data_IF_308847630451
#
_entry.id   IF_308847630451
#
_cell.length_a   1.000
_cell.length_b   1.000
_cell.length_c   1.000
_cell.angle_alpha   90.00
_cell.angle_beta   90.00
_cell.angle_gamma   90.00
#
_symmetry.space_group_name_H-M   'P 1'
#
loop_
_entity.id
_entity.type
_entity.pdbx_description
1 polymer ?
#
# COMPACT_ATOMS: atom_id res chain seq x y z
N UNK A 1 -8.92 -8.72 11.33
CA UNK A 1 -9.16 -7.67 11.48
C UNK A 1 -8.74 -6.78 9.81
N UNK A 2 -9.11 -6.24 9.14
CA UNK A 2 -9.17 -5.90 7.89
C UNK A 2 -8.46 -4.38 8.57
N UNK A 3 -7.49 -3.97 8.29
CA UNK A 3 -7.42 -2.60 8.08
C UNK A 3 -8.87 -1.43 7.14
N UNK A 4 -9.39 -0.86 7.88
CA UNK A 4 -10.26 0.34 7.36
C UNK A 4 -9.53 1.23 6.60
N UNK A 5 -10.41 1.11 5.21
CA UNK A 5 -9.53 1.65 4.05
C UNK A 5 -9.97 2.90 3.78
N UNK A 6 -9.39 3.89 3.08
CA UNK A 6 -9.13 5.52 3.67
C UNK A 6 -10.91 5.64 3.06
N UNK A 7 -11.79 7.07 3.32
CA UNK A 7 -12.52 6.78 2.50
C UNK A 7 -12.95 7.04 1.32
N UNK A 8 -14.20 6.64 0.15
CA UNK A 8 -14.07 6.22 -1.22
C UNK A 8 -13.48 5.34 -1.97
N UNK A 9 -12.56 4.35 -1.23
CA UNK A 9 -12.08 3.55 -1.94
C UNK A 9 -13.09 2.29 -2.16
N UNK A 10 -13.89 2.19 -1.09
CA UNK A 10 -14.76 1.05 -1.17
C UNK A 10 -16.06 1.25 -2.20
N UNK A 11 -16.34 2.50 -2.38
CA UNK A 11 -17.00 2.73 -3.67
C UNK A 11 -16.33 2.27 -5.34
N UNK A 12 -14.90 2.26 -5.41
CA UNK A 12 -14.25 2.31 -6.19
C UNK A 12 -13.87 0.90 -6.58
N UNK A 13 -13.55 -0.29 -5.70
CA UNK A 13 -13.07 -1.57 -5.83
C UNK A 13 -13.99 -2.63 -5.19
N UNK A 14 -14.34 -3.45 -5.95
CA UNK A 14 -14.72 -4.46 -5.72
C UNK A 14 -13.97 -5.61 -4.44
N UNK A 15 -14.57 -6.37 -3.75
CA UNK A 15 -13.97 -7.08 -2.55
C UNK A 15 -13.11 -7.81 -2.87
N UNK A 16 -12.77 -8.02 -4.42
CA UNK A 16 -11.65 -8.79 -4.47
C UNK A 16 -10.21 -8.03 -5.32
N UNK A 17 -10.94 -6.85 -5.71
CA UNK A 17 -9.91 -5.83 -6.09
C UNK A 17 -9.03 -5.11 -4.68
N UNK A 18 -10.24 -4.95 -3.77
CA UNK A 18 -9.73 -4.61 -2.46
C UNK A 18 -8.65 -5.64 -1.85
N UNK A 19 -8.77 -6.75 -1.92
CA UNK A 19 -7.85 -7.93 -1.22
C UNK A 19 -6.29 -7.79 -2.42
N UNK A 20 -6.91 -7.88 -3.37
CA UNK A 20 -5.70 -7.41 -4.19
C UNK A 20 -4.47 -6.16 -4.21
N UNK A 21 -5.34 -5.21 -4.00
CA UNK A 21 -5.09 -3.53 -3.54
C UNK A 21 -4.19 -3.80 -1.96
N UNK A 22 -4.80 -4.37 -1.70
CA UNK A 22 -3.85 -4.09 -0.12
C UNK A 22 -2.84 -5.40 -0.07
N UNK A 23 -2.70 -6.10 -0.14
CA UNK A 23 -1.89 -7.46 -0.76
C UNK A 23 -0.84 -6.72 -1.65
N UNK A 24 -0.87 -6.24 -2.55
CA UNK A 24 0.35 -6.46 -3.44
C UNK A 24 0.17 -4.84 -3.44
N UNK A 25 -0.03 -3.74 -2.87
CA UNK A 25 0.22 -2.12 -2.92
C UNK A 25 0.36 -1.69 -1.51
N UNK A 26 -0.88 -1.66 -0.68
CA UNK A 26 -0.59 -1.02 0.63
C UNK A 26 0.30 -1.84 1.81
N UNK A 27 0.18 -3.08 1.71
CA UNK A 27 0.96 -3.80 2.70
C UNK A 27 2.92 -4.03 2.02
N UNK A 28 3.20 -3.58 1.21
CA UNK A 28 4.55 -3.25 0.85
C UNK A 28 4.88 -1.97 0.96
N UNK A 29 3.90 -1.16 0.52
CA UNK A 29 4.58 0.57 0.98
C UNK A 29 4.49 0.97 2.64
N UNK A 30 3.72 -0.14 3.05
CA UNK A 30 3.80 0.41 4.43
C UNK A 30 5.12 -0.42 4.96
N UNK A 31 5.36 -1.21 4.48
CA UNK A 31 6.51 -2.10 4.61
C UNK A 31 7.61 -1.37 3.71
N UNK A 32 7.87 -0.54 3.18
CA UNK A 32 8.92 0.47 2.21
C UNK A 32 9.21 1.63 3.40
N UNK A 33 7.80 2.48 3.52
CA UNK A 33 7.57 3.32 4.85
C UNK A 33 7.47 3.75 6.06
N UNK A 34 7.37 2.40 6.38
CA UNK A 34 7.26 2.32 7.96
C UNK A 34 6.17 3.12 8.64
N UNK A 35 6.10 2.58 10.16
CA UNK A 35 4.47 2.88 10.18
C UNK A 35 4.89 4.54 10.61
N UNK A 36 5.33 4.91 10.83
CA UNK A 36 5.81 7.05 11.12
C UNK A 36 5.85 7.75 9.86
N UNK A 37 5.69 7.20 8.67
CA UNK A 37 5.11 7.74 7.10
C UNK A 37 3.94 7.55 6.84
N UNK A 38 2.88 7.27 7.80
CA UNK A 38 1.92 7.28 6.92
C UNK A 38 0.85 8.22 5.99
N UNK A 39 1.60 9.78 6.39
CA UNK A 39 0.64 10.68 5.45
C UNK A 39 1.55 10.58 3.91
N UNK A 40 2.77 10.03 3.92
CA UNK A 40 3.58 10.04 2.97
C UNK A 40 2.71 8.57 1.97
N UNK A 41 2.44 7.46 2.94
CA UNK A 41 1.44 6.22 2.30
C UNK A 41 0.40 7.06 1.39
N UNK A 42 -0.31 7.76 2.30
CA UNK A 42 -1.99 8.33 1.90
C UNK A 42 -1.53 9.33 0.61
N UNK A 43 -0.50 10.09 0.61
CA UNK A 43 -0.09 10.82 -0.82
C UNK A 43 0.33 9.99 -1.79
N UNK A 44 0.68 8.75 -1.25
CA UNK A 44 1.09 8.05 -3.03
C UNK A 44 0.26 7.38 -3.36
N UNK A 45 -0.85 7.08 -2.55
CA UNK A 45 -1.94 6.27 -3.00
C UNK A 45 -3.44 7.20 -3.33
N UNK A 46 -3.29 8.32 -3.15
CA UNK A 46 -3.60 9.68 -3.64
C UNK A 46 -3.30 9.69 -5.00
N UNK A 47 -2.15 10.05 -5.39
CA UNK A 47 -1.21 9.91 -6.49
C UNK A 47 -1.50 8.78 -7.35
N UNK A 48 -1.43 7.56 -6.84
CA UNK A 48 -1.30 6.28 -7.69
C UNK A 48 -2.78 5.97 -8.22
N UNK A 49 -3.78 6.30 -7.86
CA UNK A 49 -5.48 5.91 -8.39
C UNK A 49 -5.42 7.17 -9.68
N UNK A 50 -4.51 7.98 -8.98
CA UNK A 50 -4.71 9.19 -10.98
C UNK A 50 -4.28 8.74 -11.72
N UNK A 51 -3.45 7.38 -11.93
CA UNK A 51 -2.26 7.36 -12.83
C UNK A 51 -3.22 6.29 -13.51
N UNK A 52 -2.88 6.05 -15.04
CA UNK A 52 -3.44 4.97 -16.51
C UNK A 52 -3.27 3.79 -15.66
N UNK A 53 -3.92 3.12 -16.34
CA UNK A 53 -3.70 1.49 -15.64
C UNK A 53 -1.36 1.35 -15.86
N UNK A 54 -1.27 1.47 -16.97
CA UNK A 54 0.25 1.42 -17.36
C UNK A 54 0.84 2.26 -16.25
N UNK A 55 1.06 3.48 -15.83
CA UNK A 55 1.44 4.27 -15.03
C UNK A 55 1.30 3.46 -13.49
N UNK A 56 0.61 2.85 -13.26
CA UNK A 56 0.12 2.15 -11.90
C UNK A 56 1.08 0.34 -11.91
N UNK A 57 0.97 -0.18 -13.14
CA UNK A 57 1.97 -0.91 -13.13
C UNK A 57 3.40 -0.67 -13.19
N UNK A 58 3.91 0.06 -13.25
CA UNK A 58 5.08 0.65 -13.33
C UNK A 58 5.68 0.76 -12.05
N UNK A 59 4.36 1.81 -10.95
CA UNK A 59 4.94 1.99 -9.87
C UNK A 59 4.86 0.23 -9.65
N UNK A 60 3.52 -0.51 -9.21
CA UNK A 60 3.79 -1.50 -8.89
C UNK A 60 5.23 -2.59 -8.55
N UNK A 61 5.79 -2.67 -10.12
CA UNK A 61 7.46 -2.98 -10.19
C UNK A 61 8.20 -2.50 -9.86
N UNK A 62 8.03 -0.71 -9.43
CA UNK A 62 9.14 -0.19 -8.70
C UNK A 62 9.05 -0.54 -7.13
N UNK A 63 8.28 -0.63 -6.42
CA UNK A 63 7.77 -0.94 -4.99
C UNK A 63 8.57 -2.37 -4.74
N UNK A 64 7.68 -3.18 -6.03
CA UNK A 64 8.45 -4.46 -6.02
C UNK A 64 9.98 -4.71 -5.78
N UNK A 65 10.39 -3.82 -6.64
CA UNK A 65 11.87 -3.83 -6.92
C UNK A 65 12.62 -3.44 -5.21
N UNK A 66 11.84 -2.18 -4.79
CA UNK A 66 12.78 -1.92 -3.75
C UNK A 66 12.45 -2.74 -2.33
N UNK A 67 11.57 -3.21 -2.91
CA UNK A 67 10.76 -4.53 -1.05
C UNK A 67 12.26 -5.52 -1.29
N UNK A 68 12.73 -5.98 -2.50
CA UNK A 68 13.87 -7.08 -2.54
C UNK A 68 15.03 -6.61 -2.42
N UNK A 69 15.60 -5.42 -2.47
CA UNK A 69 16.69 -4.57 -1.99
C UNK A 69 16.88 -4.41 -0.81
N UNK A 70 15.48 -3.45 -0.14
CA UNK A 70 15.63 -3.22 1.29
C UNK A 70 14.54 -3.80 2.17
N UNK A 71 14.54 -5.19 2.30
CA UNK A 71 13.60 -5.89 2.93
C UNK A 71 13.84 -5.72 4.91
N UNK A 72 13.26 -5.43 5.48
CA UNK A 72 13.81 -4.58 6.58
C UNK A 72 12.79 -6.06 7.68
N UNK A 73 12.85 -6.50 8.27
CA UNK A 73 12.27 -7.39 9.21
C UNK A 73 11.77 -6.86 10.21
N UNK A 74 12.21 -6.19 10.65
CA UNK A 74 11.42 -5.24 11.86
C UNK A 74 10.40 -4.41 11.53
N UNK A 75 10.74 -3.44 10.62
CA UNK A 75 9.18 -2.72 9.76
C UNK A 75 8.25 -3.74 9.38
N UNK A 76 8.81 -5.05 8.93
CA UNK A 76 7.42 -6.03 8.28
C UNK A 76 6.75 -6.55 10.07
N UNK A 77 7.34 -6.38 10.76
CA UNK A 77 6.50 -6.74 11.69
C UNK A 77 5.31 -5.38 12.85
N UNK A 78 6.30 -4.27 12.19
CA UNK A 78 5.35 -3.06 12.90
C UNK A 78 4.28 -3.28 12.16
N UNK A 79 4.39 -3.40 10.78
CA UNK A 79 3.13 -3.21 9.36
C UNK A 79 1.81 -4.06 10.34
N UNK A 80 2.03 -4.91 10.32
CA UNK A 80 1.36 -6.64 11.28
C UNK A 80 0.69 -6.02 12.72
N UNK A 81 1.34 -4.69 13.29
CA UNK A 81 0.75 -4.17 14.48
C UNK A 81 0.09 -2.99 14.21
N UNK A 82 -0.25 -2.20 13.12
CA UNK A 82 -1.43 -1.13 12.40
C UNK A 82 -2.52 -1.84 12.70
N UNK A 83 -3.67 -1.46 13.94
CA UNK A 83 -4.98 -1.63 13.99
C UNK A 83 -5.79 -0.50 13.91
N UNK A 84 -5.22 0.30 13.07
CA UNK A 84 -6.58 1.47 11.90
C UNK A 84 -5.84 2.17 10.96
N UNK A 85 -5.72 2.66 10.13
CA UNK A 85 -4.99 3.95 9.34
C UNK A 85 -5.50 5.25 10.14
#
# INVERSE_FOLDING_TARGET
MLLELPKGLGSILDGNRVKRYLKYTLYPLMEMFGKDKMPMVDEHLTNYYQLTDEGRHDVDQFINAQLQIKKDANRAKQVKTIKKW
#
